data_IF_605710758813
#
_entry.id   IF_605710758813
#
_cell.length_a   1.000
_cell.length_b   1.000
_cell.length_c   1.000
_cell.angle_alpha   90.00
_cell.angle_beta   90.00
_cell.angle_gamma   90.00
#
_symmetry.space_group_name_H-M   'P 1'
#
loop_
_entity.id
_entity.type
_entity.pdbx_description
1 polymer ?
#
# COMPACT_ATOMS: atom_id res chain seq x y z
N UNK A 1 -16.09 -11.52 -43.41
CA UNK A 1 -14.89 -10.89 -42.67
C UNK A 1 -13.90 -10.94 -43.39
N UNK A 2 -13.11 -9.38 -43.15
CA UNK A 2 -12.08 -9.22 -44.33
C UNK A 2 -11.05 -8.85 -43.43
N UNK A 3 -9.68 -9.82 -43.45
CA UNK A 3 -8.06 -8.99 -42.71
C UNK A 3 -7.55 -7.96 -43.89
N UNK A 4 -7.29 -7.17 -43.23
CA UNK A 4 -6.88 -5.67 -44.23
C UNK A 4 -5.17 -5.90 -43.02
N UNK A 5 -3.94 -5.76 -43.36
CA UNK A 5 -2.94 -5.77 -42.25
C UNK A 5 -3.08 -6.83 -41.08
N UNK A 6 -3.42 -5.50 -40.50
CA UNK A 6 -3.58 -6.43 -38.81
C UNK A 6 -5.07 -6.01 -37.91
N UNK A 7 -6.04 -5.46 -39.07
CA UNK A 7 -7.26 -4.79 -38.73
C UNK A 7 -8.09 -5.82 -39.23
N UNK A 8 -9.53 -6.70 -38.50
CA UNK A 8 -9.94 -7.34 -38.96
C UNK A 8 -11.59 -6.61 -39.24
N UNK A 9 -12.08 -6.53 -40.91
CA UNK A 9 -13.66 -6.00 -40.81
C UNK A 9 -14.44 -6.50 -40.59
N UNK A 10 -15.73 -6.60 -40.00
CA UNK A 10 -16.92 -7.43 -40.16
C UNK A 10 -18.10 -6.25 -40.70
N UNK A 11 -18.45 -7.47 -41.47
CA UNK A 11 -19.94 -5.89 -42.23
C UNK A 11 -19.63 -5.07 -43.54
N UNK A 12 -20.57 -4.79 -44.30
CA UNK A 12 -21.62 -4.07 -43.78
C UNK A 12 -22.86 -4.61 -43.21
N UNK A 13 -23.70 -4.27 -42.85
CA UNK A 13 -24.52 -5.13 -41.97
C UNK A 13 -26.19 -4.02 -42.44
N UNK A 14 -26.80 -4.54 -43.33
CA UNK A 14 -27.67 -3.75 -43.61
C UNK A 14 -29.09 -4.01 -43.14
N UNK A 15 -29.83 -5.36 -43.02
CA UNK A 15 -31.24 -5.47 -42.30
C UNK A 15 -30.99 -6.33 -41.26
N UNK A 16 -30.36 -6.18 -39.76
CA UNK A 16 -30.55 -6.74 -38.83
C UNK A 16 -31.83 -6.79 -37.92
N UNK A 17 -32.28 -7.36 -37.22
CA UNK A 17 -34.11 -7.54 -36.46
C UNK A 17 -33.28 -6.80 -35.15
N UNK A 18 -34.44 -6.28 -34.16
CA UNK A 18 -33.99 -5.61 -33.20
C UNK A 18 -33.59 -6.95 -31.83
N UNK A 19 -32.39 -6.52 -31.33
CA UNK A 19 -31.42 -7.75 -30.81
C UNK A 19 -31.07 -8.52 -31.11
N UNK A 20 -30.54 -8.66 -32.49
CA UNK A 20 -29.70 -9.72 -33.33
C UNK A 20 -28.41 -9.67 -32.64
N UNK A 21 -28.07 -10.82 -32.15
CA UNK A 21 -27.19 -11.39 -31.40
C UNK A 21 -26.19 -12.63 -32.43
N UNK A 22 -25.05 -12.37 -32.97
CA UNK A 22 -23.87 -13.22 -33.74
C UNK A 22 -22.54 -13.51 -32.91
N UNK A 23 -22.31 -14.28 -32.08
CA UNK A 23 -21.22 -14.39 -31.45
C UNK A 23 -19.79 -14.54 -32.56
N UNK A 24 -19.36 -13.66 -32.01
CA UNK A 24 -17.51 -13.86 -33.07
C UNK A 24 -16.69 -14.74 -32.64
N UNK A 25 -15.82 -15.32 -32.76
CA UNK A 25 -15.07 -15.87 -32.40
C UNK A 25 -13.97 -15.52 -32.97
N UNK A 26 -12.54 -15.06 -32.44
CA UNK A 26 -11.16 -14.69 -33.20
C UNK A 26 -10.01 -15.48 -32.35
N UNK A 27 -9.24 -16.19 -32.93
CA UNK A 27 -8.28 -16.69 -33.31
C UNK A 27 -6.99 -16.19 -33.57
N UNK A 28 -6.23 -15.46 -32.37
CA UNK A 28 -5.18 -14.85 -32.86
C UNK A 28 -3.63 -14.72 -32.35
N UNK A 29 -2.57 -15.15 -32.43
CA UNK A 29 -1.16 -14.93 -31.59
C UNK A 29 -1.25 -13.96 -30.85
N UNK A 30 -0.91 -13.77 -29.48
CA UNK A 30 -1.11 -12.93 -28.81
C UNK A 30 0.05 -13.30 -27.70
N UNK A 31 1.42 -12.67 -27.91
CA UNK A 31 2.73 -13.40 -26.88
C UNK A 31 2.72 -12.48 -26.09
N UNK A 32 1.66 -11.35 -25.32
CA UNK A 32 1.52 -10.09 -24.47
C UNK A 32 1.83 -11.16 -23.00
N UNK A 33 2.95 -10.20 -21.78
CA UNK A 33 2.66 -10.42 -20.28
C UNK A 33 1.39 -10.41 -19.83
N UNK A 34 0.45 -11.23 -19.36
CA UNK A 34 -0.33 -11.39 -19.10
C UNK A 34 -0.19 -10.93 -17.21
N UNK A 35 -0.24 -10.36 -16.91
CA UNK A 35 -0.19 -9.38 -15.39
C UNK A 35 -1.20 -9.33 -14.74
N UNK A 36 -1.76 -9.86 -13.89
CA UNK A 36 -3.17 -10.05 -12.98
C UNK A 36 -3.18 -9.82 -11.54
N UNK A 37 -3.41 -8.52 -11.24
CA UNK A 37 -3.06 -8.38 -9.60
C UNK A 37 -4.29 -9.49 -8.98
N UNK A 38 -4.49 -10.38 -8.71
CA UNK A 38 -5.79 -11.18 -7.96
C UNK A 38 -5.86 -10.49 -6.89
N UNK A 39 -4.93 -9.86 -6.27
CA UNK A 39 -5.50 -8.96 -4.88
C UNK A 39 -4.51 -7.70 -4.42
N UNK A 40 -5.25 -6.60 -4.65
CA UNK A 40 -4.20 -5.45 -4.13
C UNK A 40 -4.81 -4.49 -3.44
N UNK A 41 -4.09 -4.88 -1.97
CA UNK A 41 -4.62 -3.95 -0.71
C UNK A 41 -3.35 -3.09 -0.82
N UNK A 42 -4.04 -1.79 -0.47
CA UNK A 42 -3.13 -0.25 -0.87
C UNK A 42 -3.51 0.33 0.72
N UNK A 43 -2.33 0.40 1.47
CA UNK A 43 -2.82 0.86 2.87
C UNK A 43 -1.90 2.25 3.11
N UNK A 44 -2.58 3.00 3.26
CA UNK A 44 -2.37 4.60 3.42
C UNK A 44 -2.31 5.19 4.27
N UNK A 45 -1.29 5.60 5.15
CA UNK A 45 -0.87 6.04 6.76
C UNK A 45 -0.45 7.19 6.82
N UNK A 46 -1.67 8.78 7.41
CA UNK A 46 -1.33 9.25 7.76
C UNK A 46 -0.74 10.03 8.83
N UNK A 47 -0.17 10.75 8.99
CA UNK A 47 0.34 11.52 10.21
C UNK A 47 1.14 13.10 9.80
N UNK A 48 0.18 13.82 10.75
CA UNK A 48 0.55 15.06 11.26
C UNK A 48 1.45 15.42 11.43
N UNK A 49 2.77 14.73 11.93
CA UNK A 49 3.78 14.97 12.30
C UNK A 49 5.09 15.47 10.65
N UNK A 50 4.34 15.30 9.40
CA UNK A 50 4.56 15.54 8.02
C UNK A 50 4.58 14.59 7.07
N UNK A 51 4.34 13.07 7.09
CA UNK A 51 4.55 12.57 6.34
C UNK A 51 3.34 11.06 6.03
N UNK A 52 2.66 10.65 4.94
CA UNK A 52 2.19 10.19 4.03
C UNK A 52 2.81 8.76 3.98
N UNK A 53 2.43 7.86 4.68
CA UNK A 53 3.57 6.16 4.68
C UNK A 53 2.30 5.59 3.21
N UNK A 54 2.58 5.04 2.48
CA UNK A 54 2.43 4.18 1.41
C UNK A 54 2.61 2.89 1.80
N UNK A 55 1.80 1.66 1.55
CA UNK A 55 2.70 0.57 1.70
C UNK A 55 1.20 -0.57 0.86
N UNK A 56 1.93 -0.88 -0.37
CA UNK A 56 1.56 -1.46 -1.40
C UNK A 56 1.25 -3.35 -1.38
N UNK A 57 0.74 -4.05 -0.91
CA UNK A 57 0.81 -5.27 -1.00
C UNK A 57 -0.02 -5.76 -2.52
N UNK A 58 0.56 -6.75 -3.05
CA UNK A 58 0.31 -7.01 -4.81
C UNK A 58 0.26 -8.64 -4.41
N UNK A 59 -0.73 -9.49 -4.69
CA UNK A 59 -0.84 -10.62 -5.21
C UNK A 59 -0.97 -10.96 -6.67
N UNK A 60 0.31 -11.06 -7.24
CA UNK A 60 0.19 -11.02 -9.32
C UNK A 60 -0.28 -12.92 -9.62
N UNK A 61 -0.60 -12.85 -10.42
CA UNK A 61 -0.90 -14.10 -10.95
C UNK A 61 -0.91 -14.26 -12.15
N UNK A 62 -0.05 -15.03 -13.26
CA UNK A 62 0.27 -14.65 -14.92
C UNK A 62 -1.02 -15.20 -15.26
N UNK A 63 -2.00 -14.25 -15.86
CA UNK A 63 -3.27 -14.82 -16.40
C UNK A 63 -3.35 -15.61 -17.64
N UNK A 64 -2.16 -16.00 -19.01
CA UNK A 64 -2.10 -16.18 -20.10
C UNK A 64 -1.89 -17.45 -19.58
N UNK A 65 -1.26 -18.69 -20.78
CA UNK A 65 -0.98 -19.86 -20.63
C UNK A 65 -0.59 -20.58 -20.26
N UNK A 66 -1.03 -21.51 -19.34
CA UNK A 66 -0.41 -22.51 -18.23
C UNK A 66 1.31 -23.66 -19.45
N UNK A 67 2.24 -23.73 -18.37
CA UNK A 67 3.51 -24.22 -19.00
C UNK A 67 2.84 -25.93 -18.95
N UNK A 68 2.73 -26.68 -19.87
CA UNK A 68 2.47 -27.70 -20.12
C UNK A 68 4.10 -28.89 -19.72
N UNK A 69 4.96 -28.45 -19.73
CA UNK A 69 6.00 -29.33 -19.45
C UNK A 69 6.49 -28.38 -18.54
N UNK A 70 7.54 -28.51 -17.63
CA UNK A 70 8.78 -28.24 -16.35
C UNK A 70 9.23 -26.92 -17.03
N UNK A 71 9.47 -26.13 -16.33
CA UNK A 71 10.09 -25.10 -16.37
C UNK A 71 11.83 -25.51 -16.44
N UNK A 72 12.64 -24.83 -17.17
CA UNK A 72 13.95 -25.74 -17.60
C UNK A 72 14.78 -24.24 -17.67
N UNK A 73 15.19 -23.68 -16.89
CA UNK A 73 16.26 -22.32 -16.68
C UNK A 73 17.57 -22.51 -17.41
N UNK A 74 18.09 -23.53 -18.46
CA UNK A 74 18.93 -23.66 -19.18
C UNK A 74 18.28 -23.41 -20.69
N UNK A 75 16.91 -23.58 -21.08
CA UNK A 75 16.61 -23.30 -22.61
C UNK A 75 16.08 -21.74 -22.10
N UNK A 76 15.22 -21.37 -21.17
CA UNK A 76 14.92 -20.01 -20.97
C UNK A 76 16.46 -18.78 -20.76
N UNK A 77 17.37 -19.16 -20.47
CA UNK A 77 18.48 -18.48 -20.70
C UNK A 77 18.91 -18.72 -22.48
N UNK A 78 19.15 -19.91 -22.89
CA UNK A 78 19.91 -20.20 -24.08
C UNK A 78 18.99 -19.25 -25.11
N UNK A 79 17.43 -19.44 -25.42
CA UNK A 79 16.71 -18.97 -26.37
C UNK A 79 14.97 -18.02 -25.43
N UNK A 80 15.62 -17.09 -24.95
CA UNK A 80 14.83 -16.16 -24.31
C UNK A 80 13.56 -15.79 -25.27
N UNK A 81 14.02 -15.39 -26.13
CA UNK A 81 12.45 -14.66 -27.21
C UNK A 81 11.62 -15.98 -27.59
N UNK A 82 11.91 -17.33 -27.55
CA UNK A 82 11.39 -18.53 -27.50
C UNK A 82 11.02 -18.86 -26.56
N UNK A 83 11.59 -19.65 -25.37
CA UNK A 83 10.88 -20.49 -23.99
C UNK A 83 10.35 -19.14 -23.03
N UNK A 84 10.66 -18.04 -23.47
CA UNK A 84 10.16 -16.75 -22.49
C UNK A 84 9.04 -15.98 -23.09
N UNK A 85 8.68 -16.17 -24.36
CA UNK A 85 8.19 -14.81 -24.89
C UNK A 85 7.04 -14.35 -24.29
N UNK A 86 6.19 -15.31 -23.78
CA UNK A 86 4.92 -14.79 -23.14
C UNK A 86 5.29 -14.52 -21.59
N UNK A 87 6.37 -14.67 -21.15
CA UNK A 87 6.70 -14.60 -19.45
C UNK A 87 7.14 -13.49 -19.18
N UNK A 88 7.16 -12.65 -18.19
CA UNK A 88 7.39 -11.12 -17.53
C UNK A 88 8.55 -11.55 -16.09
N UNK A 89 9.72 -10.75 -15.81
CA UNK A 89 10.21 -10.95 -15.11
C UNK A 89 9.83 -9.18 -14.40
N UNK A 90 10.15 -8.49 -14.80
CA UNK A 90 10.18 -7.04 -14.64
C UNK A 90 8.82 -6.58 -14.43
N UNK A 91 8.59 -5.37 -13.33
CA UNK A 91 7.47 -4.99 -13.45
C UNK A 91 7.80 -3.41 -13.06
N UNK A 92 6.80 -2.52 -13.96
CA UNK A 92 7.12 -1.12 -13.39
C UNK A 92 6.26 -0.55 -12.46
N UNK A 93 6.15 0.10 -11.73
CA UNK A 93 5.64 1.08 -11.05
C UNK A 93 6.07 2.35 -11.19
N UNK A 94 5.01 3.44 -11.27
CA UNK A 94 5.02 4.84 -11.04
C UNK A 94 4.51 5.80 -10.17
N UNK A 95 4.95 6.01 -9.28
CA UNK A 95 4.70 6.87 -7.89
C UNK A 95 4.85 7.86 -8.17
N UNK A 96 4.29 8.78 -7.14
CA UNK A 96 4.09 9.90 -7.13
C UNK A 96 5.82 10.61 -7.11
N UNK A 97 5.76 11.77 -7.17
CA UNK A 97 6.56 12.88 -7.60
C UNK A 97 7.17 12.96 -5.66
N UNK A 98 8.50 13.01 -5.56
CA UNK A 98 9.32 13.77 -4.00
C UNK A 98 8.92 11.91 -3.07
N UNK A 99 8.45 10.99 -4.11
CA UNK A 99 8.57 9.84 -3.12
C UNK A 99 9.63 9.15 -2.59
N UNK A 100 10.01 9.18 -1.47
CA UNK A 100 11.59 8.66 -0.69
C UNK A 100 11.53 7.88 0.13
N UNK A 101 12.28 6.75 1.04
CA UNK A 101 12.38 5.93 1.39
C UNK A 101 11.62 4.48 1.03
N UNK A 102 11.56 4.18 -0.50
CA UNK A 102 11.05 3.25 -1.41
C UNK A 102 11.76 1.94 -0.64
N UNK A 103 10.68 1.09 -0.41
CA UNK A 103 11.13 -0.46 -0.06
C UNK A 103 10.60 -1.73 -1.13
N UNK A 104 11.38 -2.34 -1.27
CA UNK A 104 10.70 -3.31 -2.04
C UNK A 104 10.97 -5.24 -1.23
N UNK A 105 9.92 -5.53 -0.98
CA UNK A 105 10.14 -6.63 0.01
C UNK A 105 8.97 -7.72 -0.62
N UNK A 106 9.72 -9.10 -0.05
CA UNK A 106 8.08 -10.05 0.00
C UNK A 106 8.21 -10.64 1.62
N UNK A 107 7.49 -11.69 1.40
CA UNK A 107 6.97 -12.87 2.57
C UNK A 107 8.48 -13.10 3.10
N UNK A 108 9.56 -13.60 2.56
CA UNK A 108 10.76 -13.85 2.70
C UNK A 108 11.58 -12.71 3.22
N UNK A 109 11.70 -11.54 2.80
CA UNK A 109 12.54 -10.44 3.04
C UNK A 109 12.59 -9.76 2.13
N UNK A 110 13.83 -8.97 1.91
CA UNK A 110 14.33 -8.02 0.91
C UNK A 110 14.65 -8.52 -0.32
N UNK A 111 13.98 -7.79 -1.35
CA UNK A 111 14.52 -8.02 -3.02
C UNK A 111 15.14 -6.70 -3.41
N UNK A 112 16.42 -7.36 -3.84
CA UNK A 112 18.06 -6.39 -4.15
C UNK A 112 17.60 -6.37 -5.72
N UNK A 113 16.78 -6.92 -6.07
CA UNK A 113 16.61 -6.70 -7.88
C UNK A 113 15.65 -5.45 -8.11
N UNK A 114 15.83 -4.48 -7.83
CA UNK A 114 15.13 -3.27 -8.56
C UNK A 114 16.26 -1.82 -8.38
N UNK A 115 15.68 -1.07 -9.55
CA UNK A 115 16.47 0.24 -10.18
C UNK A 115 14.74 1.34 -9.81
N UNK A 116 15.53 2.17 -8.79
CA UNK A 116 14.66 3.61 -8.64
C UNK A 116 15.31 4.91 -9.43
N UNK A 117 14.08 5.47 -10.00
CA UNK A 117 14.80 6.49 -10.92
C UNK A 117 14.13 7.69 -10.82
N UNK A 118 13.95 8.72 -10.25
CA UNK A 118 13.56 10.25 -9.85
C UNK A 118 13.04 10.74 -11.22
N UNK A 119 12.36 11.48 -11.30
CA UNK A 119 12.24 12.71 -12.12
C UNK A 119 11.44 14.45 -11.61
N UNK A 120 11.34 15.21 -11.89
CA UNK A 120 10.34 16.55 -11.36
C UNK A 120 8.97 15.94 -11.97
N UNK A 121 8.44 14.76 -13.21
CA UNK A 121 7.59 14.34 -13.02
C UNK A 121 7.06 12.96 -12.53
N UNK A 122 7.64 12.38 -11.47
CA UNK A 122 7.48 11.47 -10.59
C UNK A 122 8.38 10.75 -10.93
N UNK A 123 8.23 9.44 -9.58
CA UNK A 123 9.59 8.38 -9.57
C UNK A 123 9.13 7.16 -9.94
N UNK A 124 9.98 6.63 -11.14
CA UNK A 124 9.86 5.49 -11.95
C UNK A 124 10.42 4.14 -10.87
N UNK A 125 10.01 3.11 -10.58
CA UNK A 125 10.29 1.76 -9.73
C UNK A 125 10.62 0.92 -10.56
N UNK A 126 11.45 0.25 -11.58
CA UNK A 126 11.75 -1.17 -11.71
C UNK A 126 12.15 -1.96 -11.05
N UNK A 127 11.01 -2.76 -10.75
CA UNK A 127 10.94 -4.10 -9.94
C UNK A 127 11.19 -5.88 -10.57
N UNK A 128 12.30 -6.41 -10.19
CA UNK A 128 12.54 -7.42 -11.18
C UNK A 128 12.26 -8.73 -9.93
N UNK A 129 11.85 -9.57 -10.36
CA UNK A 129 10.68 -10.23 -9.71
C UNK A 129 11.87 -11.55 -9.86
N UNK A 130 11.98 -11.97 -8.44
CA UNK A 130 12.56 -13.53 -8.31
C UNK A 130 12.87 -14.89 -8.78
N UNK A 131 11.61 -14.66 -9.74
CA UNK A 131 11.99 -15.75 -10.85
C UNK A 131 10.60 -15.17 -12.11
N UNK A 132 10.99 -15.92 -13.10
CA UNK A 132 10.14 -15.07 -14.53
C UNK A 132 8.59 -16.13 -14.27
N UNK A 133 7.45 -15.01 -14.42
CA UNK A 133 6.23 -15.84 -13.95
C UNK A 133 5.72 -16.05 -15.73
N UNK A 134 5.68 -17.42 -15.60
CA UNK A 134 4.84 -18.17 -16.31
C UNK A 134 3.45 -18.62 -16.33
N UNK A 135 2.13 -19.18 -16.87
CA UNK A 135 0.90 -19.19 -17.04
C UNK A 135 0.51 -19.69 -15.90
N UNK A 136 -0.33 -19.22 -15.17
CA UNK A 136 -0.45 -19.91 -13.41
C UNK A 136 0.24 -20.09 -12.25
N UNK A 137 1.49 -19.16 -12.54
CA UNK A 137 2.43 -18.81 -11.18
C UNK A 137 2.24 -17.72 -10.57
N UNK A 138 2.13 -17.74 -9.70
CA UNK A 138 2.05 -16.47 -8.40
C UNK A 138 2.89 -16.58 -7.66
N UNK A 139 3.18 -14.68 -7.45
CA UNK A 139 3.98 -14.40 -6.84
C UNK A 139 3.15 -12.80 -5.71
N UNK A 140 3.50 -12.93 -4.46
CA UNK A 140 2.96 -11.89 -3.32
C UNK A 140 4.51 -11.27 -3.08
N UNK A 141 4.20 -9.72 -3.03
CA UNK A 141 5.25 -8.85 -2.78
C UNK A 141 4.38 -7.63 -2.26
N UNK A 142 5.25 -6.69 -1.12
CA UNK A 142 4.98 -5.55 -1.00
C UNK A 142 5.99 -4.60 -1.64
N UNK A 143 5.18 -3.49 -1.68
CA UNK A 143 5.82 -2.23 -2.01
C UNK A 143 5.67 -1.05 -1.00
N UNK A 144 6.88 -0.04 -0.70
CA UNK A 144 6.25 1.03 0.04
C UNK A 144 6.83 2.05 0.02
N UNK A 145 6.32 3.11 0.59
CA UNK A 145 7.17 4.47 -0.24
C UNK A 145 6.43 5.45 0.96
N UNK A 146 7.37 6.70 1.45
CA UNK A 146 7.02 7.98 1.76
C UNK A 146 6.69 9.26 1.18
N UNK A 147 5.49 9.89 1.50
CA UNK A 147 5.26 10.97 0.45
C UNK A 147 5.33 12.03 1.34
N UNK A 148 5.60 13.61 1.00
CA UNK A 148 5.44 14.85 1.99
C UNK A 148 3.53 15.02 1.96
N UNK A 149 3.48 15.21 3.64
CA UNK A 149 2.15 15.41 3.57
C UNK A 149 1.04 16.32 3.37
N UNK A 150 2.33 17.50 2.71
CA UNK A 150 1.84 19.06 2.29
C UNK A 150 1.09 19.25 0.60
N UNK A 151 1.36 17.97 0.03
CA UNK A 151 1.06 17.88 -1.56
C UNK A 151 -0.31 17.24 -1.42
N UNK A 152 -0.88 16.40 -0.49
CA UNK A 152 -1.92 15.00 -0.29
C UNK A 152 -2.86 15.92 1.02
N UNK A 153 -2.67 16.80 1.83
CA UNK A 153 -3.44 17.22 2.96
C UNK A 153 -3.95 18.81 2.48
N UNK A 154 -5.12 18.79 2.51
CA UNK A 154 -5.56 20.55 2.25
C UNK A 154 -6.73 20.95 3.36
N UNK A 155 -6.65 21.66 3.39
CA UNK A 155 -7.75 22.72 4.32
C UNK A 155 -8.70 23.00 3.54
N UNK A 156 -10.30 23.02 4.11
CA UNK A 156 -11.24 23.47 3.42
C UNK A 156 -12.03 24.71 4.00
N UNK A 157 -12.40 25.38 3.11
CA UNK A 157 -13.20 26.84 4.18
C UNK A 157 -13.65 26.60 4.97
N UNK A 158 -14.05 25.46 5.80
CA UNK A 158 -15.22 25.47 6.72
C UNK A 158 -13.87 25.07 7.82
N UNK A 159 -13.24 24.65 7.85
CA UNK A 159 -12.08 24.27 8.71
C UNK A 159 -11.84 23.06 9.09
N UNK A 160 -11.97 22.35 8.06
CA UNK A 160 -11.89 20.39 8.42
C UNK A 160 -11.21 20.50 7.02
N UNK A 161 -10.23 19.23 7.49
CA UNK A 161 -9.11 18.35 6.70
C UNK A 161 -9.75 17.75 5.94
N UNK A 162 -8.85 18.03 4.72
CA UNK A 162 -9.46 17.28 3.29
C UNK A 162 -8.09 17.02 2.81
N UNK A 163 -8.02 15.20 2.78
CA UNK A 163 -7.17 14.58 2.16
C UNK A 163 -7.33 13.64 0.84
N UNK A 164 -7.29 14.06 -0.27
CA UNK A 164 -6.65 13.85 -1.28
C UNK A 164 -5.65 12.23 -1.88
N UNK A 165 -6.31 11.48 -2.32
CA UNK A 165 -5.74 10.30 -3.00
C UNK A 165 -6.30 9.72 -4.00
N UNK A 166 -5.41 9.39 -4.95
CA UNK A 166 -5.49 8.28 -5.81
C UNK A 166 -5.69 7.29 -5.90
N UNK A 167 -6.83 6.54 -6.33
CA UNK A 167 -7.12 5.21 -6.52
C UNK A 167 -6.80 4.35 -7.64
N UNK A 168 -6.30 3.50 -7.29
CA UNK A 168 -5.51 2.64 -8.00
C UNK A 168 -4.37 1.87 -8.02
N UNK A 169 -3.59 0.66 -8.80
CA UNK A 169 -2.00 0.26 -8.49
C UNK A 169 -1.31 1.16 -9.02
N UNK A 170 0.23 1.46 -7.98
CA UNK A 170 1.14 2.17 -9.08
C UNK A 170 1.88 1.50 -9.87
N UNK A 171 1.82 0.29 -10.04
CA UNK A 171 2.17 -0.83 -10.99
C UNK A 171 1.35 -0.67 -12.52
N UNK A 172 1.78 -0.12 -13.67
CA UNK A 172 1.42 0.10 -15.26
C UNK A 172 1.16 -1.33 -15.58
N UNK A 173 -0.22 -0.76 -16.93
CA UNK A 173 -0.54 -1.91 -17.23
C UNK A 173 -0.79 -3.06 -16.70
N UNK A 174 -1.54 -3.68 -15.21
CA UNK A 174 -1.96 -4.35 -14.78
C UNK A 174 -3.60 -4.03 -14.07
N UNK A 175 -3.76 -5.37 -14.60
CA UNK A 175 -5.54 -5.58 -14.22
C UNK A 175 -5.49 -5.46 -12.71
N UNK A 176 -6.34 -5.30 -12.21
CA UNK A 176 -6.47 -5.63 -10.60
C UNK A 176 -8.73 -6.17 -10.40
N UNK A 177 -8.38 -7.77 -9.97
CA UNK A 177 -9.64 -8.25 -9.75
C UNK A 177 -10.72 -7.70 -8.39
N UNK A 178 -9.20 -7.42 -7.25
CA UNK A 178 -9.84 -7.35 -6.23
C UNK A 178 -8.89 -6.13 -5.58
N UNK A 179 -9.40 -4.82 -5.51
CA UNK A 179 -8.79 -3.60 -5.12
C UNK A 179 -9.02 -3.47 -3.52
N UNK A 180 -8.57 -3.17 -2.43
CA UNK A 180 -8.58 -2.73 -1.10
C UNK A 180 -8.05 -2.20 -0.61
N UNK A 181 -8.73 -0.39 -0.87
CA UNK A 181 -7.86 0.66 -0.29
C UNK A 181 -7.89 0.90 1.43
N UNK A 182 -7.38 1.04 2.16
CA UNK A 182 -7.20 1.60 4.09
C UNK A 182 -6.38 2.48 3.93
N UNK A 183 -7.32 3.75 4.37
CA UNK A 183 -7.12 4.95 4.61
C UNK A 183 -6.84 5.15 6.09
N UNK A 184 -5.50 5.22 7.01
CA UNK A 184 -5.46 5.42 8.61
C UNK A 184 -5.31 6.91 8.77
N UNK A 185 -6.29 7.33 9.08
CA UNK A 185 -6.53 8.39 9.72
C UNK A 185 -5.61 8.48 11.38
N UNK A 186 -4.89 9.53 11.44
CA UNK A 186 -4.54 10.18 12.80
C UNK A 186 -5.60 9.54 13.86
N UNK A 187 -5.19 9.48 14.87
CA UNK A 187 -6.08 9.13 16.28
C UNK A 187 -6.47 10.81 16.54
N UNK A 188 -8.01 10.50 16.95
CA UNK A 188 -8.58 11.84 17.00
C UNK A 188 -9.00 12.34 16.00
N UNK A 189 -8.78 11.95 15.05
CA UNK A 189 -9.96 12.46 13.75
C UNK A 189 -11.57 12.35 14.31
N UNK A 190 -12.31 13.06 13.71
CA UNK A 190 -13.98 12.93 14.15
C UNK A 190 -14.97 13.72 12.49
N UNK A 191 -15.91 13.30 12.66
CA UNK A 191 -16.99 13.36 11.63
C UNK A 191 -16.73 13.08 9.99
N UNK A 192 -16.01 11.70 9.99
CA UNK A 192 -15.12 11.05 8.77
C UNK A 192 -16.45 11.26 7.21
N UNK A 193 -15.96 12.12 6.28
CA UNK A 193 -16.98 12.06 4.93
C UNK A 193 -16.12 11.64 3.89
N UNK A 194 -16.46 10.47 3.36
CA UNK A 194 -15.92 10.08 2.25
C UNK A 194 -16.39 10.87 0.85
N UNK A 195 -15.97 10.87 -0.21
CA UNK A 195 -16.54 11.45 -1.73
C UNK A 195 -15.61 10.75 -2.60
N UNK A 196 -16.31 9.66 -3.08
CA UNK A 196 -15.52 8.84 -4.20
C UNK A 196 -16.42 9.13 -5.72
N UNK A 197 -15.65 9.31 -6.83
CA UNK A 197 -16.02 9.49 -7.99
C UNK A 197 -16.53 8.41 -8.96
N UNK A 198 -16.67 7.00 -7.96
CA UNK A 198 -17.19 5.89 -8.65
C UNK A 198 -17.85 5.07 -7.07
N UNK A 199 -18.83 3.94 -7.86
CA UNK A 199 -19.49 3.26 -6.33
C UNK A 199 -17.96 2.68 -6.02
N UNK A 200 -17.78 2.14 -4.65
CA UNK A 200 -17.09 1.38 -3.83
C UNK A 200 -17.85 1.00 -2.70
N UNK A 201 -17.77 -0.47 -2.27
CA UNK A 201 -18.05 -0.65 -0.51
C UNK A 201 -17.20 0.04 0.07
N UNK A 202 -17.78 0.72 1.22
CA UNK A 202 -17.08 1.61 2.22
C UNK A 202 -17.35 0.97 3.59
N UNK A 203 -16.76 0.72 4.03
CA UNK A 203 -16.63 0.29 5.64
C UNK A 203 -15.40 0.83 6.92
N UNK A 204 -16.11 0.86 8.16
CA UNK A 204 -14.83 1.21 9.29
C UNK A 204 -14.38 1.03 10.04
N UNK A 205 -12.84 0.63 10.18
CA UNK A 205 -12.34 -0.60 10.88
C UNK A 205 -11.27 0.83 11.86
N UNK A 206 -11.02 -0.35 13.18
CA UNK A 206 -10.04 0.78 14.32
C UNK A 206 -8.34 -0.12 13.86
N UNK A 207 -7.84 0.79 13.70
CA UNK A 207 -6.27 -0.27 13.99
C UNK A 207 -5.24 0.59 15.10
N UNK A 208 -4.68 0.02 15.52
CA UNK A 208 -3.20 0.48 16.71
C UNK A 208 -2.37 0.38 16.02
N UNK A 209 -1.57 1.63 15.87
CA UNK A 209 -0.11 1.44 15.29
C UNK A 209 0.70 1.62 16.81
N UNK A 210 2.00 2.55 16.58
CA UNK A 210 2.71 2.77 17.94
C UNK A 210 2.15 4.13 18.46
N UNK A 211 2.53 4.24 19.98
CA UNK A 211 1.88 5.33 20.42
C UNK A 211 0.39 5.24 20.34
N UNK A 212 -0.44 5.00 20.40
CA UNK A 212 -1.97 5.24 19.97
C UNK A 212 -2.34 4.45 21.55
N UNK A 213 -3.47 5.19 21.85
CA UNK A 213 -3.99 4.79 23.26
C UNK A 213 -5.25 4.07 22.39
N UNK A 214 -6.23 4.96 21.90
CA UNK A 214 -7.86 5.34 21.65
C UNK A 214 -7.58 4.19 20.60
N UNK A 215 -6.84 4.19 19.45
CA UNK A 215 -6.65 3.36 18.13
C UNK A 215 -7.18 4.38 16.93
N UNK A 216 -6.36 4.55 15.75
CA UNK A 216 -6.69 5.08 14.51
C UNK A 216 -7.90 4.72 13.93
N UNK A 217 -8.83 5.79 13.53
CA UNK A 217 -9.98 4.87 12.50
C UNK A 217 -9.62 4.59 11.12
N UNK A 218 -9.53 3.95 10.70
CA UNK A 218 -9.66 3.35 8.99
C UNK A 218 -11.14 3.17 8.40
N UNK A 219 -10.46 3.87 7.18
CA UNK A 219 -11.51 3.99 6.20
C UNK A 219 -11.29 2.87 4.95
N UNK A 220 -12.15 1.91 5.23
CA UNK A 220 -11.72 1.51 3.88
C UNK A 220 -12.72 1.45 2.77
N UNK A 221 -11.59 1.44 1.34
CA UNK A 221 -12.88 1.31 0.27
C UNK A 221 -12.41 -0.49 -0.73
N UNK A 222 -13.45 -0.74 -1.12
CA UNK A 222 -13.72 -1.86 -1.84
C UNK A 222 -13.82 -1.78 -3.08
N UNK A 223 -13.00 -2.40 -4.21
CA UNK A 223 -13.75 -2.05 -5.34
C UNK A 223 -13.52 -3.84 -6.50
N UNK A 224 -14.27 -4.40 -7.01
CA UNK A 224 -13.60 -5.13 -7.80
C UNK A 224 -13.46 -4.58 -9.07
N UNK A 225 -12.72 -5.07 -10.16
CA UNK A 225 -12.18 -5.13 -11.41
C UNK A 225 -11.90 -3.85 -12.08
N UNK A 226 -10.86 -3.97 -11.38
CA UNK A 226 -9.91 -1.90 -11.65
C UNK A 226 -9.22 -2.20 -12.61
N UNK A 227 -9.30 -1.44 -13.65
CA UNK A 227 -8.67 -1.13 -14.96
C UNK A 227 -7.53 0.06 -14.97
N UNK A 228 -6.88 0.05 -15.50
CA UNK A 228 -5.08 0.91 -15.43
C UNK A 228 -6.24 2.01 -15.78
N UNK A 229 -7.15 2.48 -16.90
CA UNK A 229 -8.48 3.84 -17.23
C UNK A 229 -8.80 4.05 -15.57
N UNK A 230 -8.86 3.46 -14.79
CA UNK A 230 -9.13 3.88 -13.46
C UNK A 230 -8.48 4.59 -12.66
N UNK A 231 -7.41 4.58 -12.88
CA UNK A 231 -5.89 5.12 -12.60
C UNK A 231 -6.25 6.78 -12.64
N UNK A 232 -6.78 8.01 -12.28
CA UNK A 232 -6.64 8.93 -12.59
C UNK A 232 -6.26 9.97 -11.38
N UNK A 233 -5.80 11.62 -11.01
CA UNK A 233 -5.10 11.88 -9.98
C UNK A 233 -6.84 12.15 -9.31
N UNK A 234 -6.08 12.05 -8.08
CA UNK A 234 -7.42 12.95 -7.01
C UNK A 234 -9.02 12.67 -7.00
N UNK A 235 -9.31 11.03 -6.43
CA UNK A 235 -10.62 10.16 -7.47
C UNK A 235 -11.16 10.40 -5.83
N UNK A 236 -10.77 10.62 -4.45
CA UNK A 236 -10.98 10.02 -3.59
C UNK A 236 -10.97 11.17 -2.20
N UNK A 237 -11.93 11.99 -2.11
CA UNK A 237 -11.82 12.74 -1.00
C UNK A 237 -11.66 12.41 0.22
N UNK A 238 -11.40 12.74 1.53
CA UNK A 238 -11.85 12.30 2.47
C UNK A 238 -11.56 13.17 3.68
N UNK A 239 -12.88 13.90 4.17
CA UNK A 239 -13.43 15.15 5.14
C UNK A 239 -12.92 14.36 6.08
N UNK A 240 -12.28 15.25 7.57
CA UNK A 240 -12.35 14.80 9.06
C UNK A 240 -11.91 16.42 9.04
N UNK A 241 -12.18 16.10 10.63
CA UNK A 241 -11.87 17.03 11.67
C UNK A 241 -10.55 16.28 13.01
N UNK A 242 -9.39 17.45 12.76
CA UNK A 242 -8.46 16.80 13.81
C UNK A 242 -8.20 17.87 14.59
N UNK A 243 -7.97 17.64 15.65
CA UNK A 243 -7.25 18.88 16.41
C UNK A 243 -6.02 18.61 16.93
N UNK A 244 -5.38 19.68 16.53
CA UNK A 244 -3.51 19.40 16.98
C UNK A 244 -3.53 19.32 18.23
N UNK A 245 -4.29 19.70 19.52
CA UNK A 245 -3.92 19.04 20.60
C UNK A 245 -3.60 17.92 21.06
N UNK A 246 -4.08 16.74 20.07
CA UNK A 246 -4.24 15.69 19.82
C UNK A 246 -2.79 15.01 19.40
N UNK A 247 -1.80 15.63 18.59
CA UNK A 247 -0.96 15.91 18.42
C UNK A 247 0.49 15.39 19.59
N UNK A 248 0.41 16.77 20.16
CA UNK A 248 0.98 16.58 22.04
C UNK A 248 0.63 15.61 22.90
N UNK A 249 -0.64 14.93 22.76
CA UNK A 249 -0.76 13.99 23.29
C UNK A 249 -0.12 12.60 23.61
N UNK A 250 0.85 12.49 22.02
CA UNK A 250 1.78 11.45 21.88
C UNK A 250 3.20 11.99 22.34
N UNK A 251 3.42 13.10 22.52
CA UNK A 251 4.74 13.39 23.35
C UNK A 251 4.62 13.15 25.08
N UNK A 252 3.57 13.41 25.46
CA UNK A 252 3.06 14.06 26.95
C UNK A 252 2.99 12.12 27.45
N UNK A 253 2.23 11.09 26.42
CA UNK A 253 2.43 9.55 26.79
C UNK A 253 4.07 9.63 27.60
N UNK A 254 5.09 9.78 26.45
CA UNK A 254 6.52 9.23 26.79
C UNK A 254 7.02 10.10 27.74
N UNK A 255 6.64 11.66 28.23
CA UNK A 255 7.02 11.96 29.38
C UNK A 255 6.63 11.44 30.65
N UNK A 256 5.50 11.23 30.48
CA UNK A 256 4.85 10.17 31.59
C UNK A 256 4.96 9.13 32.02
N UNK A 257 5.38 8.25 30.78
CA UNK A 257 5.84 7.13 31.35
C UNK A 257 7.39 7.11 31.82
N UNK A 258 8.42 7.86 31.57
CA UNK A 258 9.91 8.13 31.60
C UNK A 258 9.83 9.06 33.33
N UNK A 259 8.35 9.84 33.20
CA UNK A 259 8.46 10.64 34.81
C UNK A 259 7.79 8.97 36.06
N UNK A 260 7.00 8.37 35.52
CA UNK A 260 6.56 7.33 36.41
C UNK A 260 7.88 6.48 36.93
N UNK A 261 8.67 6.12 35.53
CA UNK A 261 10.00 5.43 35.58
C UNK A 261 10.61 6.00 36.93
N UNK A 262 11.07 7.08 36.95
CA UNK A 262 11.64 7.95 37.75
C UNK A 262 10.82 7.72 39.10
N UNK A 263 9.76 7.78 39.18
CA UNK A 263 9.23 8.07 40.43
C UNK A 263 9.15 6.85 41.40
N UNK A 264 8.93 5.45 40.29
CA UNK A 264 8.97 4.33 41.30
C UNK A 264 10.50 3.93 41.73
N UNK A 265 11.68 4.61 40.89
CA UNK A 265 13.20 3.95 41.10
C UNK A 265 13.18 5.07 42.45
N UNK A 266 12.67 6.39 42.61
CA UNK A 266 12.51 7.36 43.86
C UNK A 266 12.25 6.83 44.84
N UNK A 267 10.54 5.87 44.91
CA UNK A 267 9.95 5.28 45.71
C UNK A 267 10.66 4.06 46.43
N UNK A 268 10.96 2.85 45.33
CA UNK A 268 12.04 2.47 45.54
C UNK A 268 13.25 2.45 46.49
N UNK A 269 14.08 3.24 46.02
CA UNK A 269 15.23 4.62 46.89
C UNK A 269 14.97 4.63 48.47
N UNK A 270 13.71 4.90 48.82
CA UNK A 270 13.07 5.54 50.16
C UNK A 270 12.17 4.28 50.53
N UNK A 271 12.15 3.21 49.89
CA UNK A 271 11.13 1.92 50.53
C UNK A 271 12.43 1.30 51.40
N UNK A 272 12.45 1.04 52.57
CA UNK A 272 13.05 0.68 53.36
C UNK A 272 12.51 -0.93 54.26
N UNK A 273 13.32 -1.88 53.07
CA UNK A 273 12.91 -3.29 53.12
C UNK A 273 13.69 -3.91 53.88
N UNK A 274 13.91 -3.28 55.12
CA UNK A 274 14.86 -4.63 56.07
C UNK A 274 14.32 -5.10 56.95
N UNK A 275 14.20 -6.60 56.94
CA UNK A 275 13.97 -7.75 57.50
C UNK A 275 13.85 -7.08 58.98
N UNK A 276 15.28 -7.12 59.53
CA UNK A 276 15.60 -6.92 61.16
C UNK A 276 16.39 -5.34 61.20
N UNK A 277 15.99 -4.42 62.01
CA UNK A 277 17.39 -3.42 62.28
C UNK A 277 17.97 -3.63 63.58
N UNK A 278 19.36 -4.02 63.50
CA UNK A 278 19.86 -4.12 64.60
C UNK A 278 20.82 -3.03 65.02
N UNK A 279 20.26 -2.50 66.55
CA UNK A 279 20.67 -1.28 67.26
C UNK A 279 21.86 -0.63 66.37
N UNK A 280 23.18 -1.54 66.05
CA UNK A 280 24.65 -0.60 65.79
C UNK A 280 24.39 0.69 64.62
N UNK A 281 23.33 0.17 63.48
CA UNK A 281 23.27 0.86 62.55
C UNK A 281 22.51 2.46 62.52
N UNK A 282 21.92 2.67 63.85
CA UNK A 282 21.26 4.29 64.14
C UNK A 282 22.44 4.97 64.50
N UNK A 283 23.47 4.82 65.27
CA UNK A 283 24.43 5.52 65.74
C UNK A 283 25.33 5.92 64.65
N UNK A 284 25.61 5.16 63.74
CA UNK A 284 26.53 5.38 62.71
C UNK A 284 26.16 6.34 61.36
N UNK A 285 24.36 6.12 61.46
CA UNK A 285 23.95 7.58 60.91
C UNK A 285 23.39 8.63 61.21
N UNK A 286 23.44 8.62 62.33
CA UNK A 286 23.33 9.75 63.05
C UNK A 286 24.57 10.74 63.66
N UNK A 287 25.72 10.37 63.55
CA UNK A 287 26.98 10.69 63.93
C UNK A 287 27.45 11.61 62.39
N UNK A 288 26.86 11.00 60.97
CA UNK A 288 27.14 11.45 60.26
C UNK A 288 26.15 13.09 59.25
N UNK A 289 25.10 13.50 60.45
CA UNK A 289 24.70 14.65 60.04
C UNK A 289 25.83 15.89 60.03
#
# INVERSE_FOLDING_TARGET
>A
MRLVESELRYGPFEEQPPFSYSPVVVHFENNNSFAVASNFVQEIEISHWGNVQVTEQYTIIHGGAHLKNGFSRIDYQANPSMSGASSFRTLVARLPPMSHSVYYRDEIGNISTSHLRGDSQGTQLEMELRFPMFGGWKISFSIGYSLPLHDFLFESDAGNNVLNITFGSSIEEIVVENQIVRVVLPQGSKDISVKSRFTTKKSQELKYSHLDIVGRPVVVLEKDNVVPEHKRYFQVYIYYKFNNIFLLGKAMMLILGIFLLFLICILYMHADLALSKTSSWEEETEGRK
#
